data_IF_639106073425
#
_entry.id   IF_639106073425
#
_cell.length_a   1.000
_cell.length_b   1.000
_cell.length_c   1.000
_cell.angle_alpha   90.00
_cell.angle_beta   90.00
_cell.angle_gamma   90.00
#
_symmetry.space_group_name_H-M   'P 1'
#
loop_
_entity.id
_entity.type
_entity.pdbx_description
1 polymer ?
#
# COMPACT_ATOMS: atom_id res chain seq x y z
N UNK A 1 68.18 16.85 -21.72
CA UNK A 1 67.47 16.49 -22.88
C UNK A 1 66.17 15.82 -22.92
N UNK A 2 65.62 16.77 -24.07
CA UNK A 2 64.51 16.62 -24.44
C UNK A 2 63.52 17.28 -23.24
N UNK A 3 62.42 18.48 -23.66
CA UNK A 3 62.01 19.01 -24.55
C UNK A 3 60.36 18.01 -25.07
N UNK A 4 59.85 18.41 -24.77
CA UNK A 4 58.28 17.50 -25.07
C UNK A 4 57.71 18.99 -25.28
N UNK A 5 56.93 19.48 -26.16
CA UNK A 5 56.44 20.50 -26.36
C UNK A 5 54.69 20.02 -26.31
N UNK A 6 53.71 20.97 -25.71
CA UNK A 6 52.57 21.68 -26.59
C UNK A 6 51.53 20.44 -26.85
N UNK A 7 50.46 20.88 -26.16
CA UNK A 7 49.18 20.64 -27.11
C UNK A 7 48.26 21.18 -26.28
N UNK A 8 47.96 22.90 -26.51
CA UNK A 8 46.81 23.59 -26.01
C UNK A 8 45.49 22.81 -27.05
N UNK A 9 44.33 22.19 -26.11
CA UNK A 9 43.01 22.13 -27.23
C UNK A 9 42.65 23.51 -26.72
N UNK A 10 42.42 24.11 -27.61
CA UNK A 10 41.19 24.69 -28.19
C UNK A 10 40.11 24.32 -28.08
N UNK A 11 39.26 24.10 -27.21
CA UNK A 11 37.85 23.42 -27.08
C UNK A 11 37.12 24.35 -27.83
N UNK A 12 36.23 23.60 -28.93
CA UNK A 12 35.38 23.78 -30.11
C UNK A 12 34.55 25.24 -29.69
N UNK A 13 34.24 26.00 -30.66
CA UNK A 13 32.93 26.92 -30.38
C UNK A 13 32.02 26.10 -30.41
N UNK A 14 30.76 25.69 -29.65
CA UNK A 14 29.84 24.73 -29.77
C UNK A 14 28.45 25.79 -30.35
N UNK A 15 27.93 25.42 -31.21
CA UNK A 15 26.64 25.94 -32.07
C UNK A 15 25.74 27.10 -31.53
N UNK A 16 26.21 28.37 -32.36
CA UNK A 16 25.36 29.27 -32.28
C UNK A 16 24.05 28.99 -32.84
N UNK A 17 22.92 29.24 -32.14
CA UNK A 17 21.68 28.50 -32.50
C UNK A 17 20.75 28.07 -31.19
N UNK A 18 20.94 29.12 -30.14
CA UNK A 18 19.69 29.34 -28.78
C UNK A 18 19.47 30.79 -29.02
N UNK A 19 18.95 31.69 -28.82
CA UNK A 19 18.69 33.03 -28.65
C UNK A 19 18.57 33.11 -27.07
N UNK A 20 19.87 33.37 -26.32
CA UNK A 20 19.53 33.64 -24.97
C UNK A 20 18.78 35.02 -25.44
N UNK A 21 18.06 34.86 -25.14
CA UNK A 21 17.05 36.08 -24.41
C UNK A 21 17.69 36.09 -23.26
N UNK A 22 17.96 36.84 -22.87
CA UNK A 22 18.57 37.73 -21.81
C UNK A 22 17.63 37.89 -20.63
N UNK A 23 17.69 36.50 -19.85
CA UNK A 23 16.14 36.40 -18.42
C UNK A 23 17.27 37.32 -18.39
N UNK A 24 16.18 37.96 -17.46
CA UNK A 24 16.87 38.82 -16.06
C UNK A 24 16.72 37.72 -14.98
N UNK A 25 17.86 37.82 -15.20
CA UNK A 25 18.64 36.71 -13.72
C UNK A 25 17.64 37.43 -12.43
N UNK A 26 16.77 36.75 -12.03
CA UNK A 26 15.96 37.35 -10.87
C UNK A 26 16.66 37.53 -9.77
N UNK A 27 16.53 38.36 -8.82
CA UNK A 27 17.75 38.00 -7.48
C UNK A 27 17.18 37.33 -6.67
N UNK A 28 18.67 36.78 -5.92
CA UNK A 28 17.89 35.55 -4.97
C UNK A 28 16.94 35.67 -4.43
N UNK A 29 16.25 37.37 -3.83
CA UNK A 29 15.48 37.29 -3.45
C UNK A 29 14.18 37.17 -3.88
N UNK A 30 13.95 37.64 -4.87
CA UNK A 30 12.36 38.11 -5.97
C UNK A 30 12.50 36.42 -6.08
N UNK A 31 13.58 35.27 -6.62
CA UNK A 31 12.85 33.99 -6.49
C UNK A 31 12.78 33.36 -4.88
N UNK A 32 12.98 33.58 -3.78
CA UNK A 32 12.74 33.50 -3.13
C UNK A 32 10.61 33.70 -2.69
N UNK A 33 10.33 35.21 -2.98
CA UNK A 33 9.12 35.98 -3.10
C UNK A 33 8.21 34.87 -3.78
N UNK A 34 8.89 34.28 -4.69
CA UNK A 34 7.72 34.06 -5.96
C UNK A 34 7.57 32.39 -5.49
N UNK A 35 8.62 31.88 -4.88
CA UNK A 35 8.57 30.30 -4.07
C UNK A 35 7.33 30.42 -2.91
N UNK A 36 7.37 31.71 -2.23
CA UNK A 36 6.83 31.91 -0.81
C UNK A 36 5.47 32.33 -1.49
N UNK A 37 5.23 32.96 -2.41
CA UNK A 37 4.15 33.19 -3.12
C UNK A 37 3.33 31.97 -4.09
N UNK A 38 4.13 31.04 -4.56
CA UNK A 38 3.72 29.84 -4.93
C UNK A 38 3.05 29.10 -3.48
N UNK A 39 3.85 28.56 -2.33
CA UNK A 39 4.00 28.28 -1.62
C UNK A 39 2.34 28.22 -1.37
N UNK A 40 2.45 29.92 -0.59
CA UNK A 40 0.81 29.69 -0.33
C UNK A 40 -0.26 29.76 -0.71
N UNK A 41 -0.14 30.35 -2.11
CA UNK A 41 -1.53 29.81 -3.39
C UNK A 41 -1.35 28.54 -3.33
N UNK A 42 -0.90 27.68 -3.35
CA UNK A 42 -0.76 26.34 -3.65
C UNK A 42 -0.81 25.22 -2.27
N UNK A 43 -0.65 25.94 -0.98
CA UNK A 43 -0.54 25.34 -0.11
C UNK A 43 0.39 24.09 0.40
N UNK A 44 1.61 24.57 -0.06
CA UNK A 44 2.53 23.93 -0.41
C UNK A 44 3.34 24.07 1.21
N UNK A 45 4.19 23.28 1.87
CA UNK A 45 5.17 23.03 2.24
C UNK A 45 6.92 23.82 2.69
N UNK A 46 7.54 24.34 3.40
CA UNK A 46 8.47 24.82 3.20
C UNK A 46 9.36 23.81 3.05
N UNK A 47 10.40 23.99 2.39
CA UNK A 47 11.22 23.44 2.05
C UNK A 47 12.41 23.30 3.55
N UNK A 48 12.41 22.26 4.38
CA UNK A 48 13.01 21.98 5.43
C UNK A 48 13.86 20.58 5.40
N UNK A 49 14.46 20.46 6.00
CA UNK A 49 15.37 19.58 6.28
C UNK A 49 15.01 18.17 7.10
N UNK A 50 14.13 18.66 7.61
CA UNK A 50 13.68 17.88 9.45
C UNK A 50 12.35 16.86 8.31
N UNK A 51 12.15 15.82 9.38
CA UNK A 51 11.35 14.89 9.33
C UNK A 51 9.86 15.64 9.62
N UNK A 52 9.34 16.35 9.12
CA UNK A 52 7.91 16.77 9.21
C UNK A 52 6.68 15.61 9.46
N UNK A 53 6.88 14.64 8.64
CA UNK A 53 5.88 13.61 8.52
C UNK A 53 5.15 14.02 7.57
N UNK A 54 5.15 15.18 6.37
CA UNK A 54 4.10 15.24 5.57
C UNK A 54 4.29 13.61 4.67
N UNK A 55 5.00 13.15 4.49
CA UNK A 55 5.12 11.76 3.66
C UNK A 55 4.27 10.96 4.22
N UNK A 56 3.90 10.64 5.13
CA UNK A 56 2.56 9.91 6.09
C UNK A 56 1.51 10.83 5.48
N UNK A 57 1.29 11.66 5.69
CA UNK A 57 0.03 12.55 5.46
C UNK A 57 -0.85 12.56 4.50
N UNK A 58 0.67 13.04 3.01
CA UNK A 58 0.53 12.37 2.02
C UNK A 58 -0.36 11.04 1.12
N UNK A 59 -0.49 9.95 1.95
CA UNK A 59 -0.61 8.98 1.44
C UNK A 59 -1.85 8.54 1.74
N UNK A 60 -2.77 8.55 0.54
CA UNK A 60 -4.48 7.66 0.72
C UNK A 60 -3.94 6.79 1.95
N UNK A 61 -5.40 7.10 2.43
CA UNK A 61 -5.92 6.40 3.83
C UNK A 61 -6.44 4.85 2.89
N UNK A 62 -5.74 3.90 3.52
CA UNK A 62 -5.95 2.77 3.41
C UNK A 62 -7.34 1.98 3.83
N UNK A 63 -7.92 2.26 4.88
CA UNK A 63 -9.09 1.79 5.53
C UNK A 63 -9.97 1.70 4.97
N UNK A 64 -10.68 2.47 4.11
CA UNK A 64 -11.91 2.01 3.59
C UNK A 64 -11.85 1.13 2.24
N UNK A 65 -10.62 0.90 1.53
CA UNK A 65 -10.14 -0.17 0.56
C UNK A 65 -10.42 -1.12 0.98
N UNK A 66 -9.22 -1.39 2.19
CA UNK A 66 -9.28 -3.01 2.83
C UNK A 66 -10.23 -3.14 3.82
N UNK A 67 -11.69 -2.13 4.66
CA UNK A 67 -12.74 -3.09 4.90
C UNK A 67 -13.50 -2.99 3.44
N UNK A 68 -13.66 -2.37 2.32
CA UNK A 68 -14.53 -3.35 1.21
C UNK A 68 -13.36 -4.40 0.42
N UNK A 69 -12.48 -4.68 0.88
CA UNK A 69 -11.76 -5.92 0.61
C UNK A 69 -12.46 -7.15 0.83
N UNK A 70 -12.58 -7.37 2.66
CA UNK A 70 -12.87 -8.22 3.28
C UNK A 70 -14.28 -8.11 3.38
N UNK A 71 -15.31 -8.04 2.36
CA UNK A 71 -16.63 -9.06 2.18
C UNK A 71 -17.05 -10.19 2.48
N UNK A 72 -17.39 -10.30 3.39
CA UNK A 72 -18.11 -11.78 3.93
C UNK A 72 -18.70 -12.18 2.26
N UNK A 73 -18.48 -13.51 2.41
CA UNK A 73 -18.83 -14.37 1.62
C UNK A 73 -20.51 -14.21 1.30
N UNK A 74 -20.93 -14.40 0.59
CA UNK A 74 -22.52 -13.64 0.20
C UNK A 74 -23.35 -14.87 1.22
N UNK A 75 -23.25 -16.00 0.51
CA UNK A 75 -22.95 -16.88 1.68
C UNK A 75 -23.53 -16.93 3.11
N UNK A 76 -22.23 -16.55 3.94
CA UNK A 76 -22.65 -16.20 5.48
C UNK A 76 -23.65 -14.49 5.53
N UNK A 77 -23.12 -13.98 4.64
CA UNK A 77 -24.74 -12.67 4.89
C UNK A 77 -25.97 -13.13 4.61
N UNK A 78 -26.60 -13.78 3.51
CA UNK A 78 -27.88 -15.03 3.30
C UNK A 78 -28.04 -15.32 4.69
N UNK A 79 -26.81 -16.51 5.12
CA UNK A 79 -27.33 -17.52 6.43
C UNK A 79 -27.85 -16.32 7.33
N UNK A 80 -27.73 -15.68 7.30
CA UNK A 80 -27.72 -14.61 8.80
C UNK A 80 -28.71 -13.79 8.57
N UNK A 81 -29.15 -13.39 7.65
CA UNK A 81 -30.44 -13.12 7.20
C UNK A 81 -31.82 -13.67 7.16
N UNK A 82 -31.10 -14.97 7.30
CA UNK A 82 -32.49 -15.86 6.24
C UNK A 82 -31.85 -17.78 7.07
N UNK A 83 -32.14 -17.57 8.34
CA UNK A 83 -31.56 -19.02 8.88
C UNK A 83 -32.29 -20.07 8.50
N UNK A 84 -33.21 -19.89 7.74
CA UNK A 84 -33.98 -21.09 7.15
C UNK A 84 -33.42 -22.16 5.83
N UNK A 85 -32.61 -20.47 5.48
CA UNK A 85 -32.33 -21.40 4.18
C UNK A 85 -30.41 -21.88 4.44
N UNK A 86 -31.05 -23.65 3.96
CA UNK A 86 -29.95 -24.51 4.33
C UNK A 86 -29.42 -24.46 2.82
N UNK A 87 -27.76 -24.66 2.98
CA UNK A 87 -27.10 -25.00 1.73
C UNK A 87 -26.79 -26.51 1.73
N UNK A 88 -26.48 -26.64 0.18
CA UNK A 88 -26.54 -28.10 0.19
C UNK A 88 -25.14 -28.66 1.09
N UNK A 89 -24.22 -28.14 1.05
CA UNK A 89 -22.55 -28.46 2.07
C UNK A 89 -23.31 -28.72 3.60
N UNK A 90 -23.94 -27.93 3.67
CA UNK A 90 -24.08 -28.30 5.22
C UNK A 90 -25.42 -29.48 5.54
N UNK A 91 -26.16 -30.00 4.67
CA UNK A 91 -27.02 -30.77 4.10
C UNK A 91 -26.13 -31.88 4.03
N UNK A 92 -24.95 -31.96 3.24
CA UNK A 92 -23.74 -32.68 2.83
C UNK A 92 -23.29 -32.94 4.15
N UNK A 93 -22.72 -32.14 4.76
CA UNK A 93 -22.16 -32.03 6.51
C UNK A 93 -22.99 -32.95 7.43
N UNK A 94 -24.57 -32.44 7.42
CA UNK A 94 -25.30 -32.83 8.41
C UNK A 94 -25.55 -35.05 7.68
N UNK A 95 -25.67 -35.88 6.77
CA UNK A 95 -26.07 -36.41 6.22
C UNK A 95 -24.40 -37.25 6.75
N UNK A 96 -23.59 -37.00 6.34
CA UNK A 96 -21.71 -37.59 6.15
C UNK A 96 -22.09 -37.48 8.11
N UNK A 97 -22.48 -36.50 8.86
CA UNK A 97 -22.31 -36.73 10.29
C UNK A 97 -23.20 -37.90 10.99
N UNK A 98 -24.46 -38.02 10.41
CA UNK A 98 -25.58 -39.02 10.88
C UNK A 98 -25.19 -40.38 10.65
N UNK A 99 -24.20 -40.47 8.92
CA UNK A 99 -23.75 -41.76 8.38
C UNK A 99 -22.38 -42.47 9.26
N UNK A 100 -21.62 -41.19 10.00
CA UNK A 100 -20.63 -41.31 10.93
C UNK A 100 -20.81 -42.09 12.21
N UNK A 101 -21.76 -41.71 12.53
CA UNK A 101 -22.79 -42.31 14.21
C UNK A 101 -23.26 -43.13 13.96
N UNK A 102 -24.22 -43.58 12.85
CA UNK A 102 -24.83 -44.58 12.56
C UNK A 102 -23.53 -46.03 12.97
N UNK A 103 -22.14 -45.80 12.20
CA UNK A 103 -20.91 -46.35 12.26
C UNK A 103 -20.29 -46.55 13.41
N UNK A 104 -20.81 -45.60 14.22
CA UNK A 104 -20.00 -44.98 15.65
C UNK A 104 -18.52 -44.90 15.31
N UNK A 105 -18.31 -44.19 14.32
CA UNK A 105 -16.76 -43.58 13.53
C UNK A 105 -17.29 -41.71 13.57
N UNK A 106 -18.18 -41.89 14.45
CA UNK A 106 -18.28 -40.11 14.63
C UNK A 106 -17.95 -39.25 15.48
N UNK A 107 -17.37 -37.89 15.49
CA UNK A 107 -16.08 -37.64 16.29
C UNK A 107 -17.36 -37.83 18.20
N UNK A 108 -16.35 -37.97 18.87
CA UNK A 108 -15.95 -37.91 20.42
C UNK A 108 -17.39 -36.52 21.04
N UNK A 109 -17.59 -36.48 21.90
CA UNK A 109 -17.86 -35.27 23.03
C UNK A 109 -16.72 -34.92 22.93
N UNK A 110 -17.02 -33.52 23.40
CA UNK A 110 -15.86 -32.36 23.05
C UNK A 110 -15.60 -32.97 24.54
N UNK A 111 -13.76 -33.12 24.62
CA UNK A 111 -13.19 -33.52 26.11
C UNK A 111 -13.41 -34.61 26.64
N UNK A 112 -13.78 -35.60 26.18
CA UNK A 112 -14.40 -37.00 26.01
C UNK A 112 -13.23 -37.53 24.90
N UNK A 113 -12.18 -37.04 24.49
CA UNK A 113 -11.46 -37.58 23.39
C UNK A 113 -10.62 -39.10 24.34
N UNK A 114 -10.13 -39.92 23.69
CA UNK A 114 -9.31 -40.80 24.22
C UNK A 114 -8.27 -40.98 25.36
N UNK A 115 -7.94 -39.37 25.19
CA UNK A 115 -6.47 -39.27 25.96
C UNK A 115 -7.25 -38.82 26.75
N UNK A 116 -8.05 -38.31 27.17
CA UNK A 116 -8.77 -37.92 28.77
C UNK A 116 -9.52 -38.50 29.65
N UNK A 117 -9.72 -39.76 28.93
CA UNK A 117 -10.19 -41.19 29.63
C UNK A 117 -8.54 -41.84 30.69
N UNK A 118 -7.48 -41.31 30.42
CA UNK A 118 -6.23 -41.85 31.47
C UNK A 118 -6.07 -41.50 32.20
N UNK A 119 -6.63 -40.50 32.99
CA UNK A 119 -6.56 -39.96 34.36
C UNK A 119 -7.05 -40.98 35.23
N UNK A 120 -5.85 -42.07 35.69
CA UNK A 120 -5.76 -42.77 37.20
C UNK A 120 -4.92 -43.90 36.83
#
# INVERSE_FOLDING_TARGET
MAAWLRVAALGRPGPAGFARCTLATLSDGEVRELREAGRRIFGNLPLSPDRTGNKVLRKKWLGPIVTSGDHKPFHDVIRRAFPTLGTEEQDHRRQKLSYLRRRGKGPPMKGAGKRSAKKK
#
